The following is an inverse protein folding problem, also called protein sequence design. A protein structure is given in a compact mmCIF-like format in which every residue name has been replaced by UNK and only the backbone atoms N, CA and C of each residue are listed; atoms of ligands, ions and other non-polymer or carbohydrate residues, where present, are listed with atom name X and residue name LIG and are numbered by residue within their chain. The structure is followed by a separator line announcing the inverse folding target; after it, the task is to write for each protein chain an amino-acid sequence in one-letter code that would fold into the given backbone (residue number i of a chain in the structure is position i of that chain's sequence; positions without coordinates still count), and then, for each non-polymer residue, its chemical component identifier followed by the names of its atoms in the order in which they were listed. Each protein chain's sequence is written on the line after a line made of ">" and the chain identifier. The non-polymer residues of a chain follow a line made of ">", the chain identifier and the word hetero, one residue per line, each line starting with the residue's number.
data_IF_712740359527
#
_entry.id   IF_712740359527
#
_cell.length_a   1.000
_cell.length_b   1.000
_cell.length_c   1.000
_cell.angle_alpha   90.00
_cell.angle_beta   90.00
_cell.angle_gamma   90.00
#
_symmetry.space_group_name_H-M   'P 1'
#
loop_
_entity.id
_entity.type
_entity.pdbx_description
1 polymer ?
#
# COMPACT_ATOMS: atom_id res chain seq x y z
N UNK A 1 -31.34 -51.96 -18.88
CA UNK A 1 -31.05 -50.96 -19.70
C UNK A 1 -31.24 -49.81 -18.60
N UNK A 2 -29.80 -49.74 -17.48
CA UNK A 2 -30.17 -48.74 -16.56
C UNK A 2 -28.63 -47.63 -15.94
N UNK A 3 -28.67 -47.18 -17.40
CA UNK A 3 -27.43 -45.74 -16.69
C UNK A 3 -27.78 -44.52 -17.53
N UNK A 4 -28.84 -43.44 -17.58
CA UNK A 4 -28.98 -42.27 -18.02
C UNK A 4 -28.18 -41.51 -16.61
N UNK A 5 -28.98 -42.14 -15.63
CA UNK A 5 -28.44 -41.02 -13.83
C UNK A 5 -27.35 -41.05 -13.76
N UNK A 6 -26.36 -41.98 -13.71
CA UNK A 6 -25.28 -41.71 -12.98
C UNK A 6 -24.37 -40.66 -14.12
N UNK A 7 -24.61 -40.72 -15.43
CA UNK A 7 -24.22 -39.78 -16.27
C UNK A 7 -24.38 -38.02 -15.78
N UNK A 8 -25.40 -38.27 -15.96
CA UNK A 8 -26.48 -37.30 -15.24
C UNK A 8 -25.51 -36.60 -14.15
N UNK A 9 -25.39 -37.19 -13.46
CA UNK A 9 -24.98 -37.08 -11.69
C UNK A 9 -23.17 -36.46 -12.14
N UNK A 10 -22.84 -37.23 -12.66
CA UNK A 10 -20.98 -37.03 -13.29
C UNK A 10 -21.18 -35.85 -13.57
N UNK A 11 -22.04 -35.13 -15.07
CA UNK A 11 -21.70 -33.81 -15.74
C UNK A 11 -22.41 -32.77 -14.14
N UNK A 12 -23.17 -33.34 -13.65
CA UNK A 12 -23.38 -31.98 -12.14
C UNK A 12 -21.91 -31.99 -11.43
N UNK A 13 -21.24 -33.03 -10.98
CA UNK A 13 -20.47 -33.04 -10.01
C UNK A 13 -19.22 -32.27 -10.65
N UNK A 14 -18.87 -32.21 -12.43
CA UNK A 14 -18.07 -31.66 -12.59
C UNK A 14 -18.15 -30.38 -13.26
N UNK A 15 -19.10 -29.92 -13.27
CA UNK A 15 -20.05 -28.17 -13.58
C UNK A 15 -19.74 -27.92 -12.27
N UNK A 16 -19.67 -28.23 -11.09
CA UNK A 16 -19.81 -27.89 -9.50
C UNK A 16 -18.50 -27.94 -9.03
N UNK A 17 -17.25 -28.71 -9.50
CA UNK A 17 -16.54 -28.76 -9.12
C UNK A 17 -15.42 -26.85 -10.13
N UNK A 18 -16.23 -27.37 -11.62
CA UNK A 18 -15.40 -26.26 -12.26
C UNK A 18 -15.63 -25.19 -12.30
N UNK A 19 -16.87 -24.46 -11.39
CA UNK A 19 -17.53 -23.39 -10.54
C UNK A 19 -16.60 -23.34 -9.80
N UNK A 20 -16.43 -23.93 -9.00
CA UNK A 20 -15.42 -23.68 -7.81
C UNK A 20 -14.02 -22.82 -7.91
N UNK A 21 -13.31 -23.49 -8.94
CA UNK A 21 -11.71 -23.17 -9.55
C UNK A 21 -11.36 -21.78 -9.68
N UNK A 22 -12.95 -21.23 -10.31
CA UNK A 22 -13.01 -19.87 -11.20
C UNK A 22 -13.71 -18.47 -10.41
N UNK A 23 -14.03 -19.19 -9.06
CA UNK A 23 -14.78 -17.89 -7.82
C UNK A 23 -13.24 -17.86 -7.20
N UNK A 24 -12.20 -17.62 -7.18
CA UNK A 24 -11.29 -17.18 -6.59
C UNK A 24 -10.36 -16.15 -6.99
N UNK A 25 -11.32 -15.29 -7.76
CA UNK A 25 -10.81 -14.27 -8.22
C UNK A 25 -11.61 -13.69 -8.64
N UNK A 26 -12.34 -12.68 -7.54
CA UNK A 26 -12.74 -11.54 -7.99
C UNK A 26 -13.86 -11.23 -5.87
N UNK A 27 -13.12 -11.20 -5.16
CA UNK A 27 -13.41 -10.46 -3.85
C UNK A 27 -13.16 -9.25 -4.19
N UNK A 28 -13.97 -8.15 -4.65
CA UNK A 28 -13.21 -6.89 -4.98
C UNK A 28 -13.17 -6.40 -3.22
N UNK A 29 -12.29 -6.54 -3.05
CA UNK A 29 -11.38 -5.89 -1.26
C UNK A 29 -11.09 -4.64 -2.20
N UNK A 30 -11.80 -3.32 -1.53
CA UNK A 30 -11.34 -1.85 -1.94
C UNK A 30 -10.16 -1.71 -1.75
N UNK A 31 -9.64 -2.28 -0.53
CA UNK A 31 -8.42 -2.10 -0.12
C UNK A 31 -7.13 -2.81 -0.96
N UNK A 32 -6.43 -2.39 -1.36
CA UNK A 32 -5.13 -3.02 -2.38
C UNK A 32 -4.03 -3.19 -0.81
N UNK A 33 -2.90 -4.37 -0.88
CA UNK A 33 -1.95 -3.93 -0.75
C UNK A 33 -0.73 -3.55 -1.01
N UNK A 34 -0.23 -2.47 0.02
CA UNK A 34 0.79 -1.61 -0.61
C UNK A 34 2.24 -1.81 -0.49
N UNK A 35 2.69 -2.18 -1.03
CA UNK A 35 4.23 -3.05 -0.98
C UNK A 35 5.47 -2.34 -1.15
N UNK A 36 6.53 -2.39 -0.48
CA UNK A 36 8.13 -2.14 -0.81
C UNK A 36 8.43 -2.53 -2.28
N UNK A 37 8.36 -1.17 -2.96
CA UNK A 37 8.85 -1.45 -4.36
C UNK A 37 10.67 -1.99 -4.15
N UNK A 38 11.02 -2.33 -3.37
CA UNK A 38 12.57 -2.86 -3.90
C UNK A 38 12.61 -4.28 -3.13
N UNK A 39 11.55 -4.64 -2.33
CA UNK A 39 11.56 -6.16 -1.91
C UNK A 39 10.24 -6.56 -1.84
N UNK A 40 8.87 -5.98 -2.41
CA UNK A 40 8.03 -6.69 -2.52
C UNK A 40 7.24 -6.58 -1.20
N UNK A 41 7.78 -6.82 0.05
CA UNK A 41 7.04 -6.54 1.26
C UNK A 41 6.13 -5.68 1.79
N UNK A 42 5.36 -6.04 2.34
CA UNK A 42 3.87 -5.64 2.84
C UNK A 42 4.66 -4.32 3.78
N UNK A 43 4.23 -2.94 3.15
CA UNK A 43 4.44 -1.81 4.08
C UNK A 43 2.49 -1.24 4.30
N UNK A 44 1.74 -0.79 4.10
CA UNK A 44 0.51 -0.72 4.49
C UNK A 44 -0.72 -0.85 3.51
N UNK A 45 -1.79 -0.71 3.64
CA UNK A 45 -2.75 -0.65 3.01
C UNK A 45 -3.70 0.37 2.42
N UNK A 46 -4.34 0.23 1.41
CA UNK A 46 -4.60 0.96 0.87
C UNK A 46 -6.36 2.08 1.73
N UNK A 47 -6.61 1.36 2.35
CA UNK A 47 -7.66 1.92 3.74
C UNK A 47 -7.02 2.88 4.61
N UNK A 48 -5.70 2.79 4.69
CA UNK A 48 -5.11 3.58 6.10
C UNK A 48 -4.24 5.22 4.97
N UNK A 49 -4.40 4.93 3.82
CA UNK A 49 -4.31 6.47 3.66
C UNK A 49 -5.28 7.26 3.61
N UNK A 50 -4.38 8.63 4.08
CA UNK A 50 -5.10 10.00 5.03
C UNK A 50 -4.86 10.97 4.19
N UNK A 51 -5.53 12.24 4.44
CA UNK A 51 -5.16 13.27 4.17
C UNK A 51 -4.75 14.35 4.82
N UNK A 52 -3.44 13.95 5.53
CA UNK A 52 -2.81 15.20 6.08
C UNK A 52 -1.76 16.03 5.75
N UNK A 53 -1.94 16.86 5.45
CA UNK A 53 -1.23 18.03 4.15
C UNK A 53 -0.34 18.76 5.19
N UNK A 54 0.73 18.58 4.82
CA UNK A 54 1.72 19.62 5.01
C UNK A 54 1.37 20.99 5.11
N UNK A 55 1.47 22.04 6.05
CA UNK A 55 1.05 23.59 5.84
C UNK A 55 2.28 24.22 4.86
N UNK A 56 3.28 23.28 4.66
CA UNK A 56 4.75 23.95 3.90
C UNK A 56 5.26 23.31 2.60
N UNK A 57 4.04 22.67 2.34
CA UNK A 57 4.02 21.61 0.67
C UNK A 57 4.12 22.68 -0.22
N UNK A 58 5.24 22.67 -0.93
CA UNK A 58 5.40 23.32 -1.97
C UNK A 58 4.26 23.59 -3.38
N UNK A 59 3.76 22.10 -3.57
CA UNK A 59 2.72 21.42 -4.37
C UNK A 59 1.61 20.45 -4.05
N UNK A 60 0.27 20.23 -4.09
CA UNK A 60 -0.66 19.30 -3.71
C UNK A 60 -1.40 18.82 -5.05
N UNK A 61 -1.65 17.99 -5.28
CA UNK A 61 -2.59 17.22 -6.26
C UNK A 61 -3.31 16.21 -5.63
N UNK A 62 -4.32 15.23 -6.66
CA UNK A 62 -5.16 14.16 -6.43
C UNK A 62 -4.87 13.35 -7.48
N UNK A 63 -4.47 12.13 -7.41
CA UNK A 63 -4.12 11.46 -8.01
C UNK A 63 -4.88 9.96 -7.85
N UNK A 64 -5.51 9.14 -8.72
CA UNK A 64 -5.86 7.66 -8.86
C UNK A 64 -4.31 6.98 -8.74
N UNK A 65 -4.29 6.28 -7.26
CA UNK A 65 -3.26 5.18 -7.02
C UNK A 65 -3.64 4.45 -5.86
N UNK A 66 -3.37 2.91 -5.74
CA UNK A 66 -3.56 2.33 -4.72
C UNK A 66 -5.08 2.04 -4.79
N UNK A 67 -5.34 1.67 -5.99
CA UNK A 67 -7.14 1.58 -5.94
C UNK A 67 -7.88 2.60 -5.29
N UNK A 68 -7.27 3.69 -5.51
CA UNK A 68 -8.12 4.79 -4.58
C UNK A 68 -8.24 5.92 -5.40
N UNK A 69 -9.43 6.45 -5.34
CA UNK A 69 -9.71 8.39 -6.08
C UNK A 69 -9.14 8.89 -5.04
N UNK A 70 -8.72 10.54 -5.32
CA UNK A 70 -8.27 11.85 -5.00
C UNK A 70 -7.26 11.39 -3.88
N UNK A 71 -6.45 10.51 -4.26
CA UNK A 71 -5.46 10.52 -3.08
C UNK A 71 -4.24 11.87 -2.98
N UNK A 72 -4.48 12.37 -1.92
CA UNK A 72 -3.45 13.59 -1.60
C UNK A 72 -2.16 13.53 -2.04
N UNK A 73 -1.33 13.66 -2.93
CA UNK A 73 -0.23 13.47 -3.21
C UNK A 73 0.21 15.41 -2.97
N UNK A 74 1.70 15.40 -2.22
CA UNK A 74 2.42 16.33 -1.77
C UNK A 74 3.84 16.75 -1.99
N UNK A 75 4.54 17.18 -2.32
CA UNK A 75 5.68 17.53 -2.60
C UNK A 75 6.27 18.22 -2.02
N UNK A 76 7.19 17.81 -1.03
CA UNK A 76 8.22 18.20 0.42
C UNK A 76 9.16 18.27 -0.11
N UNK A 77 9.82 19.33 0.24
CA UNK A 77 11.05 19.99 -0.07
C UNK A 77 11.90 19.89 1.01
N UNK A 78 13.17 18.82 0.75
CA UNK A 78 14.29 18.23 1.84
C UNK A 78 14.87 19.44 1.90
N UNK A 79 16.40 19.13 2.43
CA UNK A 79 17.67 20.14 2.17
C UNK A 79 17.99 19.87 0.39
N UNK A 80 19.06 20.79 0.03
CA UNK A 80 19.69 20.38 -0.96
C UNK A 80 18.52 20.41 -2.40
N UNK A 81 17.59 20.88 -2.05
CA UNK A 81 16.62 21.01 -3.03
C UNK A 81 15.59 19.83 -3.45
N UNK A 82 16.11 18.66 -2.67
CA UNK A 82 15.32 17.62 -2.90
C UNK A 82 13.73 17.86 -3.05
N UNK A 83 13.09 17.09 -3.89
CA UNK A 83 11.36 17.15 -4.04
C UNK A 83 11.27 15.52 -3.75
N UNK A 84 10.25 15.34 -3.00
CA UNK A 84 9.42 14.27 -2.26
C UNK A 84 8.02 14.10 -2.79
N UNK A 85 7.66 13.74 -3.33
CA UNK A 85 5.97 13.33 -3.66
C UNK A 85 5.93 12.46 -2.78
N UNK A 86 5.18 12.37 -1.70
CA UNK A 86 5.02 12.35 -0.38
C UNK A 86 3.38 11.97 -0.46
N UNK A 87 2.63 10.22 0.04
CA UNK A 87 1.15 9.68 0.54
C UNK A 87 1.56 9.86 1.52
N UNK A 88 0.28 10.16 2.88
CA UNK A 88 0.30 10.21 3.92
C UNK A 88 -0.59 8.55 4.65
N UNK A 89 0.19 8.01 5.30
CA UNK A 89 -0.82 7.02 5.85
C UNK A 89 -1.26 6.90 7.39
N UNK A 90 -2.01 6.35 8.15
CA UNK A 90 -2.21 6.11 9.58
C UNK A 90 -1.74 4.87 10.26
N UNK A 91 -1.40 3.54 9.35
CA UNK A 91 0.10 2.44 9.53
C UNK A 91 0.64 2.04 8.68
N UNK A 92 1.53 1.44 9.18
CA UNK A 92 2.75 0.93 8.54
C UNK A 92 2.98 0.05 9.14
N UNK A 93 3.87 -1.14 8.70
CA UNK A 93 4.59 -2.31 8.62
C UNK A 93 6.66 -1.25 9.08
N UNK A 94 6.60 -0.07 8.68
CA UNK A 94 8.27 0.07 8.52
C UNK A 94 8.68 0.06 9.77
N UNK A 95 10.35 0.36 10.38
CA UNK A 95 11.06 0.53 10.99
C UNK A 95 11.53 1.73 11.48
N UNK A 96 11.04 2.67 12.17
CA UNK A 96 11.62 4.18 12.67
C UNK A 96 13.20 4.21 13.26
N UNK A 97 13.95 4.39 12.48
CA UNK A 97 15.38 4.39 13.11
C UNK A 97 15.71 5.93 13.27
N UNK A 98 17.35 5.98 14.00
CA UNK A 98 17.65 6.75 14.42
C UNK A 98 17.25 7.81 15.52
N UNK A 99 17.29 8.87 15.69
CA UNK A 99 16.82 9.74 16.87
C UNK A 99 15.43 10.78 16.34
N UNK A 100 14.59 11.24 17.02
CA UNK A 100 13.51 12.24 16.68
C UNK A 100 14.36 13.41 16.72
N UNK A 101 13.19 14.14 15.62
CA UNK A 101 13.88 14.90 15.16
C UNK A 101 12.85 16.41 15.06
N UNK A 102 12.92 17.67 15.08
CA UNK A 102 11.18 18.50 14.51
C UNK A 102 11.39 18.62 13.20
N UNK A 103 9.98 18.68 13.13
CA UNK A 103 9.72 18.02 11.34
C UNK A 103 9.57 19.52 10.62
N UNK A 104 10.41 19.66 10.02
CA UNK A 104 10.17 21.00 9.28
C UNK A 104 8.87 20.68 8.19
N UNK A 105 8.24 19.77 7.96
CA UNK A 105 7.34 19.83 7.11
C UNK A 105 5.66 19.56 7.72
N UNK A 106 5.70 19.03 9.09
CA UNK A 106 4.96 19.41 9.98
C UNK A 106 5.01 19.84 11.11
N UNK A 107 4.67 21.31 11.48
CA UNK A 107 4.61 21.92 12.75
C UNK A 107 3.95 21.26 13.92
N UNK A 108 4.98 21.30 15.13
CA UNK A 108 3.95 20.42 16.37
C UNK A 108 4.04 18.83 16.22
N UNK A 109 5.47 18.34 15.16
CA UNK A 109 5.50 17.15 15.25
C UNK A 109 6.87 17.15 15.11
N UNK A 110 7.02 15.57 15.71
CA UNK A 110 8.87 14.92 15.32
C UNK A 110 8.66 13.57 14.84
N UNK A 111 9.84 13.76 13.75
CA UNK A 111 9.79 13.09 12.35
C UNK A 111 10.99 11.94 12.97
N UNK A 112 11.59 10.71 12.52
CA UNK A 112 12.49 10.14 12.22
C UNK A 112 12.29 9.31 10.99
N UNK A 113 13.66 9.20 10.29
CA UNK A 113 13.53 8.14 9.65
C UNK A 113 12.65 6.91 9.34
N UNK A 114 12.03 6.46 8.33
CA UNK A 114 11.04 4.85 8.63
C UNK A 114 11.80 4.14 7.29
N UNK A 115 12.38 3.06 7.54
CA UNK A 115 12.90 1.74 6.78
C UNK A 115 12.00 0.73 6.41
N UNK A 116 12.35 -0.12 5.63
CA UNK A 116 11.21 -1.41 4.97
C UNK A 116 11.95 -2.38 6.45
N UNK A 117 11.39 -3.14 6.98
CA UNK A 117 11.73 -3.84 7.79
C UNK A 117 12.38 -5.08 7.23
N UNK A 118 12.72 -5.60 6.37
CA UNK A 118 12.65 -6.74 5.61
C UNK A 118 14.07 -6.45 4.73
N UNK A 119 14.23 -5.49 3.97
CA UNK A 119 15.55 -5.23 2.94
C UNK A 119 16.24 -3.92 3.57
N UNK A 120 15.36 -3.13 4.56
CA UNK A 120 16.08 -1.93 4.88
C UNK A 120 16.18 -0.68 4.11
N UNK A 121 15.68 -0.82 2.81
CA UNK A 121 15.37 0.31 2.27
C UNK A 121 14.72 1.57 2.68
N UNK A 122 14.80 2.77 2.33
CA UNK A 122 14.52 4.02 2.76
C UNK A 122 13.17 4.05 1.87
N UNK A 123 11.69 4.18 3.16
CA UNK A 123 10.39 4.78 2.28
C UNK A 123 10.33 5.59 2.91
N UNK A 124 10.60 7.07 3.78
CA UNK A 124 10.38 8.37 4.13
C UNK A 124 10.27 8.32 5.92
N UNK A 125 9.21 8.38 6.35
CA UNK A 125 9.35 9.29 7.35
C UNK A 125 8.10 8.54 8.26
N UNK A 126 8.53 8.85 9.50
CA UNK A 126 7.40 8.60 11.13
C UNK A 126 7.14 9.53 11.76
N UNK A 127 6.24 10.06 12.23
CA UNK A 127 5.70 11.97 12.65
C UNK A 127 4.95 11.17 13.71
N UNK A 128 5.49 11.63 15.15
CA UNK A 128 4.40 11.75 16.12
C UNK A 128 4.51 13.08 16.94
N UNK A 129 3.34 13.50 17.59
CA UNK A 129 2.67 14.77 18.18
C UNK A 129 4.54 15.09 19.20
N UNK A 130 4.76 15.98 18.95
CA UNK A 130 5.83 16.37 20.10
C UNK A 130 5.68 16.33 21.52
N UNK A 131 4.60 16.73 21.40
CA UNK A 131 3.95 17.13 22.83
C UNK A 131 2.26 15.87 22.67
N UNK A 132 2.72 14.24 23.20
CA UNK A 132 1.73 13.79 23.09
C UNK A 132 0.38 13.65 23.89
N UNK A 133 -0.55 14.04 23.42
CA UNK A 133 -1.72 14.01 24.32
C UNK A 133 -2.25 12.22 24.33
N UNK A 134 -3.36 12.17 25.20
CA UNK A 134 -4.02 10.94 25.17
C UNK A 134 -4.84 10.82 23.78
N UNK A 135 -4.22 9.48 23.39
CA UNK A 135 -4.96 9.29 22.07
C UNK A 135 -4.11 10.29 20.62
N UNK A 136 -3.10 10.91 21.01
CA UNK A 136 -2.43 11.70 20.34
C UNK A 136 -1.65 10.32 18.98
N UNK A 137 -2.12 9.84 17.63
CA UNK A 137 -1.74 9.12 16.67
C UNK A 137 -0.83 9.65 16.31
N UNK A 138 0.43 8.70 15.78
CA UNK A 138 1.21 8.38 14.65
C UNK A 138 0.67 8.55 13.66
N UNK A 139 1.59 8.93 11.98
CA UNK A 139 0.99 8.76 10.88
C UNK A 139 2.50 8.65 10.20
N UNK A 140 2.47 8.29 8.84
CA UNK A 140 3.57 7.78 8.22
C UNK A 140 3.45 9.05 6.58
N UNK A 141 4.94 9.10 6.27
CA UNK A 141 4.77 10.39 4.77
C UNK A 141 5.68 9.39 4.48
N UNK A 142 5.25 8.21 3.33
CA UNK A 142 6.12 7.87 2.24
C UNK A 142 6.11 8.04 1.03
N UNK A 143 7.64 8.45 0.45
CA UNK A 143 7.98 8.74 -0.64
C UNK A 143 7.16 7.65 -1.83
N UNK A 144 6.10 8.29 -2.92
CA UNK A 144 5.48 7.68 -3.87
C UNK A 144 6.60 6.44 -4.53
N UNK A 145 7.41 7.14 -4.76
CA UNK A 145 8.21 6.26 -5.80
C UNK A 145 9.14 4.97 -4.84
N UNK A 146 9.15 5.01 -3.64
CA UNK A 146 9.35 3.63 -2.73
C UNK A 146 8.46 2.90 -2.58
N UNK A 147 7.32 3.00 -2.97
CA UNK A 147 5.63 2.14 -2.85
C UNK A 147 5.26 1.67 -4.25
N UNK A 148 4.35 0.23 -4.02
CA UNK A 148 3.87 0.31 -5.25
C UNK A 148 2.86 -0.98 -4.87
N UNK A 149 1.72 -0.67 -5.55
CA UNK A 149 0.45 -1.53 -5.15
C UNK A 149 0.57 -2.53 -5.87
N UNK A 150 0.29 -3.99 -5.21
CA UNK A 150 0.26 -5.28 -5.51
C UNK A 150 -0.83 -5.60 -6.85
N UNK A 151 -2.12 -5.15 -7.35
CA UNK A 151 -2.81 -4.61 -8.62
C UNK A 151 -1.87 -4.51 -9.44
N UNK A 152 -1.15 -3.58 -9.40
CA UNK A 152 0.00 -3.17 -10.42
C UNK A 152 1.19 -4.28 -10.60
N UNK A 153 1.53 -4.74 -9.17
CA UNK A 153 2.92 -5.63 -9.73
C UNK A 153 1.94 -6.89 -10.21
N UNK A 154 1.01 -7.62 -9.90
CA UNK A 154 0.35 -8.91 -10.59
C UNK A 154 0.08 -8.40 -11.87
N UNK A 155 0.04 -6.97 -11.91
CA UNK A 155 -0.37 -6.66 -13.77
C UNK A 155 0.83 -7.00 -14.48
N UNK A 156 1.98 -7.15 -14.19
CA UNK A 156 3.47 -7.20 -14.78
C UNK A 156 3.69 -8.49 -14.88
N UNK A 157 3.58 -9.09 -13.94
CA UNK A 157 4.07 -10.62 -13.99
C UNK A 157 3.32 -11.53 -15.27
N UNK A 158 3.97 -12.00 -15.91
CA UNK A 158 3.48 -13.33 -16.90
C UNK A 158 3.76 -14.76 -16.49
N UNK A 159 3.02 -15.66 -15.98
CA UNK A 159 3.22 -17.14 -16.00
C UNK A 159 3.67 -17.53 -17.01
N UNK A 160 4.43 -18.41 -16.89
CA UNK A 160 4.45 -19.43 -18.66
C UNK A 160 2.95 -20.43 -18.21
N UNK A 161 1.97 -20.68 -19.12
CA UNK A 161 1.15 -21.63 -19.65
C UNK A 161 1.92 -22.41 -19.69
N UNK A 162 2.14 -23.60 -19.22
CA UNK A 162 2.31 -25.15 -19.93
C UNK A 162 1.49 -25.86 -21.03
N UNK A 163 1.59 -25.58 -22.43
CA UNK A 163 1.05 -25.88 -23.16
C UNK A 163 0.93 -27.39 -23.48
N UNK A 164 0.16 -28.61 -22.33
CA UNK A 164 0.80 -29.29 -23.04
C UNK A 164 -0.04 -30.18 -24.27
#
# INVERSE_FOLDING_TARGET
>A
MMFPKALLMLLIVYKTYATEDVALHQIHTDNEFILCRTCGNLITISKYVTDKRSPVSRFIFNDTIFNRKEVVVQELLGDLFLHFPVVTFLDSTCTGVGEWEESSWFPGYISRPCMCAECGTYLGWVFQPEQPKKNSELFFGFILSSLIGETFVDSLVIYPTNKN
#
